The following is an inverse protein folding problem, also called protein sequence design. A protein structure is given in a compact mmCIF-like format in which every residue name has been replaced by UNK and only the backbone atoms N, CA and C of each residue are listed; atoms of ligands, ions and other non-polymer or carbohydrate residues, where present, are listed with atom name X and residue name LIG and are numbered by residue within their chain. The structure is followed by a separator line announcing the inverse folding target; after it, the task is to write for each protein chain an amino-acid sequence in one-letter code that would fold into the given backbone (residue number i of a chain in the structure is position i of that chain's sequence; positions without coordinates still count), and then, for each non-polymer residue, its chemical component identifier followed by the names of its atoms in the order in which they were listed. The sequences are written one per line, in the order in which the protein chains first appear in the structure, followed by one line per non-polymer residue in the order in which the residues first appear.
data_IF_554881457413
#
_entry.id   IF_554881457413
#
_cell.length_a   1.000
_cell.length_b   1.000
_cell.length_c   1.000
_cell.angle_alpha   90.00
_cell.angle_beta   90.00
_cell.angle_gamma   90.00
#
_symmetry.space_group_name_H-M   'P 1'
#
loop_
_entity.id
_entity.type
_entity.pdbx_description
1 polymer ?
#
# COMPACT_ATOMS: atom_id res chain seq x y z
N UNK A 1 -13.46 -16.75 -13.32
CA UNK A 1 -12.94 -15.63 -14.63
C UNK A 1 -13.38 -14.58 -13.71
N UNK A 2 -12.55 -13.28 -13.63
CA UNK A 2 -13.18 -12.37 -12.66
C UNK A 2 -14.07 -11.47 -13.85
N UNK A 3 -15.35 -11.06 -13.65
CA UNK A 3 -16.33 -10.71 -13.99
C UNK A 3 -16.64 -9.51 -14.63
N UNK A 4 -15.67 -8.81 -15.01
CA UNK A 4 -15.14 -7.86 -16.24
C UNK A 4 -15.93 -8.06 -17.45
N UNK A 5 -17.20 -7.26 -17.96
CA UNK A 5 -17.81 -7.08 -19.48
C UNK A 5 -16.13 -6.74 -20.58
N UNK A 6 -15.65 -7.15 -21.50
CA UNK A 6 -15.14 -7.08 -22.25
C UNK A 6 -14.77 -5.82 -23.23
N UNK A 7 -14.69 -4.58 -22.39
CA UNK A 7 -14.59 -2.88 -22.99
C UNK A 7 -13.05 -2.69 -22.98
N UNK A 8 -12.24 -2.62 -24.17
CA UNK A 8 -11.44 -2.54 -24.83
C UNK A 8 -10.92 -1.18 -24.27
N UNK A 9 -10.05 -0.80 -23.24
CA UNK A 9 -9.03 0.18 -23.12
C UNK A 9 -8.96 0.51 -22.00
N UNK A 10 -9.70 0.27 -20.93
CA UNK A 10 -10.12 1.09 -19.43
C UNK A 10 -10.21 0.65 -18.17
N UNK A 11 -8.94 -1.10 -18.03
CA UNK A 11 -8.89 -1.19 -17.17
C UNK A 11 -8.09 -0.96 -15.74
N UNK A 12 -7.19 0.43 -16.14
CA UNK A 12 -6.56 0.72 -15.18
C UNK A 12 -7.38 1.44 -14.06
N UNK A 13 -7.66 0.95 -12.80
CA UNK A 13 -8.21 1.84 -11.69
C UNK A 13 -7.12 2.35 -11.03
N UNK A 14 -6.92 3.69 -11.18
CA UNK A 14 -5.93 4.20 -10.42
C UNK A 14 -6.03 4.48 -9.08
N UNK A 15 -4.92 3.10 -8.40
CA UNK A 15 -4.98 3.12 -6.88
C UNK A 15 -3.97 3.66 -6.69
N UNK A 16 -4.23 4.91 -5.75
CA UNK A 16 -3.00 5.80 -5.01
C UNK A 16 -3.64 7.19 -5.30
N UNK A 17 -4.66 7.12 -6.16
CA UNK A 17 -5.75 8.51 -6.48
C UNK A 17 -5.55 9.43 -5.30
N UNK A 18 -6.12 8.91 -3.89
CA UNK A 18 -6.41 9.39 -3.26
C UNK A 18 -5.52 9.51 -1.94
N UNK A 19 -4.92 11.19 -1.85
CA UNK A 19 -4.09 11.91 -0.86
C UNK A 19 -4.38 11.03 0.82
N UNK A 20 -3.82 9.92 1.15
CA UNK A 20 -4.37 9.51 2.41
C UNK A 20 -3.42 10.44 3.58
N UNK A 21 -3.90 10.88 4.80
CA UNK A 21 -3.57 11.30 5.80
C UNK A 21 -1.87 10.82 6.63
N UNK A 22 -1.22 11.44 6.68
CA UNK A 22 0.28 10.91 7.29
C UNK A 22 -0.11 10.32 8.21
N UNK A 23 -0.83 10.78 9.21
CA UNK A 23 -1.04 9.96 10.61
C UNK A 23 -2.06 8.32 10.32
N UNK A 24 -2.30 8.23 8.99
CA UNK A 24 -3.08 7.02 8.95
C UNK A 24 -2.05 6.23 8.02
N UNK A 25 -1.01 6.43 7.65
CA UNK A 25 -0.13 5.89 6.53
C UNK A 25 1.12 5.75 7.82
N UNK A 26 1.02 6.34 8.94
CA UNK A 26 2.04 5.58 9.94
C UNK A 26 1.25 4.64 11.12
N UNK A 27 0.14 4.12 10.92
CA UNK A 27 -0.53 2.99 11.27
C UNK A 27 -0.20 2.00 10.84
N UNK A 28 0.12 1.45 9.72
CA UNK A 28 -0.04 0.43 8.71
C UNK A 28 1.93 0.34 7.84
N UNK A 29 2.40 -0.69 8.53
CA UNK A 29 4.02 -0.92 8.39
C UNK A 29 4.80 0.53 8.81
N UNK A 30 4.67 0.99 9.93
CA UNK A 30 5.51 1.79 10.39
C UNK A 30 7.10 1.45 10.18
N UNK A 31 7.72 0.13 10.74
CA UNK A 31 7.95 -0.49 10.68
C UNK A 31 9.11 -0.27 8.80
N UNK A 32 8.60 -0.60 8.15
CA UNK A 32 8.97 -0.51 6.64
C UNK A 32 9.41 0.72 6.56
N UNK A 33 8.67 1.81 6.80
CA UNK A 33 9.26 3.57 6.81
C UNK A 33 10.47 3.38 7.10
N UNK A 34 10.88 3.04 8.68
CA UNK A 34 12.35 3.97 9.47
C UNK A 34 13.16 2.69 8.36
N UNK A 35 13.34 1.60 8.19
CA UNK A 35 13.85 0.65 7.53
C UNK A 35 14.59 1.06 6.14
N UNK A 36 13.48 1.81 5.37
CA UNK A 36 13.90 2.53 4.08
C UNK A 36 14.67 3.82 4.64
N UNK A 37 14.51 4.09 5.30
CA UNK A 37 14.81 5.76 5.59
C UNK A 37 16.13 5.67 6.25
N UNK A 38 16.73 4.22 6.70
CA UNK A 38 17.96 3.56 7.49
C UNK A 38 19.16 3.30 6.08
N UNK A 39 18.22 2.77 5.16
CA UNK A 39 18.80 2.91 3.98
C UNK A 39 19.06 3.83 3.34
N UNK A 40 18.45 4.96 3.17
CA UNK A 40 18.70 6.03 2.39
C UNK A 40 19.19 7.11 3.32
N UNK A 41 19.38 6.82 4.04
CA UNK A 41 20.50 7.95 5.24
C UNK A 41 22.17 6.58 5.37
N UNK A 42 22.18 5.47 4.85
CA UNK A 42 23.42 4.88 4.91
C UNK A 42 23.86 4.20 6.10
N UNK A 43 22.73 4.36 6.88
CA UNK A 43 22.61 3.86 8.05
C UNK A 43 22.76 1.71 8.62
N UNK A 44 22.23 1.36 6.83
CA UNK A 44 22.15 0.28 6.70
C UNK A 44 22.30 -0.19 5.42
N UNK A 45 22.93 -1.25 5.60
CA UNK A 45 23.49 -2.36 4.12
C UNK A 45 22.50 -3.75 3.56
N UNK A 46 21.18 -3.32 3.28
CA UNK A 46 20.31 -3.81 3.00
C UNK A 46 20.55 -4.85 1.21
N UNK A 47 19.59 -5.29 1.11
CA UNK A 47 20.34 -6.48 -0.32
C UNK A 47 19.14 -5.33 -1.71
N UNK A 48 19.68 -5.20 -2.31
CA UNK A 48 19.02 -4.47 -3.53
C UNK A 48 17.33 -4.90 -3.68
N UNK A 49 16.99 -6.31 -3.30
CA UNK A 49 15.38 -6.77 -3.31
C UNK A 49 15.22 -6.47 -1.85
N UNK A 50 15.62 -6.41 -0.96
CA UNK A 50 15.63 -5.53 0.39
C UNK A 50 14.46 -4.94 0.46
N UNK A 51 15.51 -3.09 -0.66
CA UNK A 51 14.95 -2.30 -0.18
C UNK A 51 13.56 -2.25 -1.39
N UNK A 52 13.99 -3.03 -2.05
CA UNK A 52 12.44 -3.43 -3.48
C UNK A 52 11.72 -3.75 -3.14
N UNK A 53 11.62 -4.26 -1.55
CA UNK A 53 10.01 -5.30 -1.14
C UNK A 53 9.91 -4.28 0.05
N UNK A 54 10.89 -3.24 0.94
CA UNK A 54 10.59 -2.34 1.77
C UNK A 54 9.30 -1.61 0.71
N UNK A 55 9.87 -0.81 -0.29
CA UNK A 55 9.12 0.05 -1.49
C UNK A 55 8.41 -0.55 -2.05
N UNK A 56 7.57 -1.76 -2.35
CA UNK A 56 6.28 -2.14 -2.64
C UNK A 56 5.39 -2.49 -1.48
N UNK A 57 5.59 -2.49 -0.13
CA UNK A 57 5.09 -2.62 1.09
C UNK A 57 4.56 -1.03 1.31
N UNK A 58 5.22 -0.34 1.26
CA UNK A 58 5.09 0.91 1.27
C UNK A 58 3.92 1.63 0.08
N UNK A 59 4.02 1.15 -1.08
CA UNK A 59 2.68 1.18 -2.13
C UNK A 59 1.74 0.23 -1.65
N UNK A 60 1.84 -1.13 -1.42
CA UNK A 60 0.62 -1.49 -1.22
C UNK A 60 0.16 -1.18 -0.04
N UNK A 61 0.33 -0.51 1.42
CA UNK A 61 0.18 -0.02 2.48
C UNK A 61 -0.84 0.91 1.87
N UNK A 62 -0.54 1.85 1.15
CA UNK A 62 -2.08 2.73 0.59
C UNK A 62 -2.98 2.59 -0.40
N UNK A 63 -2.50 1.46 -0.94
CA UNK A 63 -4.08 0.38 -1.72
C UNK A 63 -4.13 -0.19 -0.68
N UNK A 64 -4.02 -0.74 0.48
CA UNK A 64 -4.75 -1.46 1.66
C UNK A 64 -5.92 -0.38 2.83
N UNK A 65 -5.26 0.52 2.52
CA UNK A 65 -5.94 1.92 3.28
C UNK A 65 -6.88 2.10 2.49
N UNK A 66 -6.73 2.53 1.55
CA UNK A 66 -8.11 3.26 0.19
C UNK A 66 -9.08 1.75 0.58
N UNK A 67 -8.56 0.42 0.14
CA UNK A 67 -9.43 -0.59 0.00
C UNK A 67 -10.31 -0.77 1.50
N UNK A 68 -9.35 -0.68 2.60
CA UNK A 68 -10.25 -1.02 3.75
C UNK A 68 -11.26 -0.11 4.11
N UNK A 69 -11.22 1.11 3.96
CA UNK A 69 -12.56 1.76 3.87
C UNK A 69 -13.99 1.42 2.96
N UNK A 70 -13.89 0.85 2.03
CA UNK A 70 -14.55 0.47 1.31
C UNK A 70 -15.17 -1.15 2.24
N UNK A 71 -14.26 -2.50 2.79
CA UNK A 71 -14.28 -3.32 3.63
C UNK A 71 -14.86 -3.15 4.35
N UNK A 72 -14.20 -2.20 5.61
CA UNK A 72 -15.25 -1.34 6.80
C UNK A 72 -17.16 -0.69 6.56
N UNK A 73 -16.95 -0.73 5.53
CA UNK A 73 -18.82 -0.49 5.07
C UNK A 73 -19.32 -1.36 4.83
N UNK A 74 -18.44 -2.37 3.85
CA UNK A 74 -19.80 -3.92 3.58
C UNK A 74 -19.73 -5.05 4.51
N UNK A 75 -18.64 -4.80 5.04
CA UNK A 75 -18.21 -5.99 6.33
C UNK A 75 -17.79 -5.43 7.58
N UNK A 76 -18.12 -4.94 8.68
CA UNK A 76 -18.56 -3.91 9.81
C UNK A 76 -17.61 -4.61 10.60
N UNK A 77 -18.00 -5.89 10.35
CA UNK A 77 -17.16 -6.84 11.63
C UNK A 77 -16.16 -8.04 11.41
N UNK A 78 -15.40 -7.33 9.97
CA UNK A 78 -14.31 -7.60 9.61
C UNK A 78 -13.04 -7.30 10.58
N UNK A 79 -12.17 -8.71 10.62
CA UNK A 79 -11.20 -8.49 12.04
C UNK A 79 -10.34 -7.45 11.51
N UNK A 80 -10.14 -6.48 10.42
CA UNK A 80 -9.78 -5.62 10.51
C UNK A 80 -10.10 -4.11 9.78
#
# INVERSE_FOLDING_TARGET
MPGFAPQKGTYFIERDSVQLPKNMLQMVFPQAQILLKDVEEGESKYSTAAVGFLQLLLYLRKVILQDAVLLMTVYPQHPI
#
